data_IF_013582225059
#
_entry.id   IF_013582225059
#
_cell.length_a   1.000
_cell.length_b   1.000
_cell.length_c   1.000
_cell.angle_alpha   90.00
_cell.angle_beta   90.00
_cell.angle_gamma   90.00
#
_symmetry.space_group_name_H-M   'P 1'
#
loop_
_entity.id
_entity.type
_entity.pdbx_description
1 polymer ?
#
# COMPACT_ATOMS: atom_id res chain seq x y z
N UNK A 1 22.65 15.52 3.25
CA UNK A 1 21.36 15.40 4.58
C UNK A 1 20.61 14.07 3.99
N UNK A 2 20.84 13.00 5.33
CA UNK A 2 20.14 12.05 5.00
C UNK A 2 18.01 12.21 5.31
N UNK A 3 17.71 13.06 4.29
CA UNK A 3 16.23 12.99 4.61
C UNK A 3 15.43 11.50 4.70
N UNK A 4 15.27 11.50 5.74
CA UNK A 4 14.38 10.14 6.30
C UNK A 4 13.66 9.86 5.62
N UNK A 5 13.50 9.02 4.13
CA UNK A 5 12.37 9.13 3.08
C UNK A 5 11.79 8.52 3.56
N UNK A 6 10.34 8.69 4.22
CA UNK A 6 9.22 8.44 4.49
C UNK A 6 8.72 6.97 3.66
N UNK A 7 8.37 6.02 4.38
CA UNK A 7 8.01 4.77 4.00
C UNK A 7 6.55 4.49 3.88
N UNK A 8 6.23 3.59 2.86
CA UNK A 8 4.79 2.90 2.89
C UNK A 8 4.41 1.79 2.73
N UNK A 9 3.95 1.24 2.99
CA UNK A 9 3.74 -0.21 2.77
C UNK A 9 1.93 -0.47 2.52
N UNK A 10 2.06 -1.58 1.62
CA UNK A 10 0.34 -1.74 0.73
C UNK A 10 0.59 -3.16 0.87
N UNK A 11 -0.51 -3.61 1.32
CA UNK A 11 -1.22 -5.14 1.84
C UNK A 11 -2.14 -5.36 0.51
N UNK A 12 -1.77 -6.06 -0.51
CA UNK A 12 -2.22 -6.30 -1.69
C UNK A 12 -1.32 -5.88 -2.85
N UNK A 13 -0.83 -6.78 -3.83
CA UNK A 13 -0.28 -6.25 -5.48
C UNK A 13 -1.48 -6.04 -6.58
N UNK A 14 -2.63 -5.81 -6.08
CA UNK A 14 -3.99 -5.67 -6.89
C UNK A 14 -3.59 -4.40 -7.53
N UNK A 15 -4.70 -3.99 -8.21
CA UNK A 15 -4.71 -2.61 -9.35
C UNK A 15 -4.85 -1.54 -8.56
N UNK A 16 -5.52 -1.54 -7.19
CA UNK A 16 -5.73 -0.26 -6.34
C UNK A 16 -3.99 -0.15 -5.64
N UNK A 17 -3.32 -1.12 -5.12
CA UNK A 17 -1.97 -1.29 -4.52
C UNK A 17 -0.93 -0.93 -5.64
N UNK A 18 -0.55 -1.40 -6.64
CA UNK A 18 -0.11 -0.52 -7.51
C UNK A 18 -0.42 0.82 -8.16
N UNK A 19 -1.33 1.08 -7.98
CA UNK A 19 -1.96 2.54 -8.28
C UNK A 19 -1.59 3.39 -7.26
N UNK A 20 -1.62 2.93 -6.06
CA UNK A 20 -1.28 3.32 -4.60
C UNK A 20 0.82 3.87 -4.88
N UNK A 21 0.94 2.67 -4.90
CA UNK A 21 2.57 2.42 -5.08
C UNK A 21 2.97 3.46 -5.85
N UNK A 22 2.20 3.36 -7.33
CA UNK A 22 2.78 4.35 -8.69
C UNK A 22 2.82 5.71 -7.64
N UNK A 23 1.48 6.09 -6.88
CA UNK A 23 1.18 7.61 -6.45
C UNK A 23 2.50 7.92 -5.79
N UNK A 24 2.94 7.54 -4.58
CA UNK A 24 4.11 7.91 -3.45
C UNK A 24 5.39 7.39 -3.86
N UNK A 25 5.85 6.04 -4.89
CA UNK A 25 7.02 6.00 -5.24
C UNK A 25 7.32 7.42 -6.59
N UNK A 26 7.02 8.01 -7.34
CA UNK A 26 6.83 9.02 -7.80
C UNK A 26 7.29 10.59 -6.96
N UNK A 27 6.57 10.87 -5.97
CA UNK A 27 7.23 11.71 -4.93
C UNK A 27 8.17 11.52 -3.94
N UNK A 28 9.10 9.84 -4.38
CA UNK A 28 10.20 9.85 -3.97
C UNK A 28 9.76 9.27 -2.06
N UNK A 29 8.82 8.59 -2.23
CA UNK A 29 8.50 7.07 -1.07
C UNK A 29 9.70 5.70 -1.10
N UNK A 30 9.69 5.09 -0.04
CA UNK A 30 10.02 3.58 -0.60
C UNK A 30 8.76 3.25 -0.56
N UNK A 31 8.54 2.14 -0.68
CA UNK A 31 7.17 1.09 -1.21
C UNK A 31 7.25 -0.27 -0.91
N UNK A 32 6.99 -0.69 0.04
CA UNK A 32 6.92 -1.88 -0.12
C UNK A 32 5.53 -2.67 0.00
N UNK A 33 4.68 -3.20 -1.19
CA UNK A 33 4.05 -4.22 -1.46
C UNK A 33 4.07 -5.81 -1.01
N UNK A 34 3.27 -5.85 -0.24
CA UNK A 34 3.40 -7.09 0.83
C UNK A 34 2.25 -8.14 -0.01
N UNK A 35 2.76 -9.30 -0.46
CA UNK A 35 1.40 -10.71 -1.07
C UNK A 35 1.35 -10.98 0.30
N UNK A 36 0.05 -11.21 0.42
CA UNK A 36 -0.90 -11.21 1.63
C UNK A 36 -1.00 -12.69 1.42
N UNK A 37 -0.61 -13.75 0.08
CA UNK A 37 -1.19 -14.87 -0.33
C UNK A 37 0.21 -16.02 -0.07
N UNK A 38 -0.52 -17.14 0.79
CA UNK A 38 1.04 -17.94 0.53
C UNK A 38 0.81 -18.70 -0.94
N UNK A 39 1.82 -18.33 -1.74
CA UNK A 39 1.76 -18.89 -2.87
C UNK A 39 3.57 -19.73 -3.10
N UNK A 40 3.33 -20.44 -4.04
CA UNK A 40 5.09 -21.26 -4.18
C UNK A 40 6.04 -20.36 -4.78
N UNK A 41 7.23 -20.19 -4.87
CA UNK A 41 8.07 -19.51 -5.54
C UNK A 41 7.73 -19.07 -6.74
N UNK A 42 7.27 -20.14 -7.48
CA UNK A 42 6.98 -20.09 -8.82
C UNK A 42 6.13 -18.89 -9.46
N UNK A 43 4.78 -18.86 -8.45
CA UNK A 43 3.84 -18.28 -8.20
C UNK A 43 4.06 -16.86 -8.27
N UNK A 44 4.92 -16.90 -7.13
CA UNK A 44 5.73 -15.31 -6.35
C UNK A 44 6.64 -14.58 -7.36
N UNK A 45 7.08 -15.31 -7.88
CA UNK A 45 8.10 -14.81 -9.10
C UNK A 45 6.94 -14.12 -10.15
N UNK A 46 6.63 -15.25 -10.34
CA UNK A 46 5.19 -14.37 -11.69
C UNK A 46 4.48 -13.58 -11.38
N UNK A 47 3.99 -12.94 -9.82
CA UNK A 47 3.22 -11.71 -9.42
C UNK A 47 3.91 -10.99 -9.40
N UNK A 48 5.56 -10.82 -9.09
CA UNK A 48 6.36 -9.91 -9.14
C UNK A 48 6.75 -9.05 -10.35
N UNK A 49 7.11 -9.93 -11.14
CA UNK A 49 7.08 -9.43 -12.63
C UNK A 49 6.42 -9.13 -12.79
N UNK A 50 5.02 -9.54 -13.11
CA UNK A 50 4.42 -9.25 -13.77
C UNK A 50 3.70 -7.50 -12.78
N UNK A 51 3.60 -7.57 -11.28
CA UNK A 51 3.17 -5.97 -10.50
C UNK A 51 4.26 -5.17 -11.17
N UNK A 52 5.60 -5.56 -11.13
CA UNK A 52 6.81 -4.70 -11.46
C UNK A 52 6.32 -4.05 -12.67
N UNK A 53 6.09 -5.10 -14.09
CA UNK A 53 5.73 -4.47 -15.04
C UNK A 53 4.52 -3.41 -15.49
N UNK A 54 3.45 -3.69 -14.79
CA UNK A 54 2.69 -3.07 -14.35
C UNK A 54 2.48 -1.41 -14.01
N UNK A 55 3.39 -1.38 -12.91
CA UNK A 55 4.28 -0.26 -12.27
C UNK A 55 4.86 0.92 -13.29
N UNK A 56 5.57 -0.46 -14.34
CA UNK A 56 6.55 0.69 -15.18
C UNK A 56 5.77 1.07 -16.32
N UNK A 57 4.32 0.43 -16.97
CA UNK A 57 3.73 0.86 -17.64
C UNK A 57 2.87 2.13 -17.17
N UNK A 58 2.19 2.25 -16.10
CA UNK A 58 1.80 3.34 -14.82
C UNK A 58 2.97 4.47 -14.67
N UNK A 59 4.22 4.52 -14.88
CA UNK A 59 5.29 5.26 -15.18
C UNK A 59 5.50 6.10 -16.32
N UNK A 60 5.10 5.50 -16.94
CA UNK A 60 5.27 5.30 -18.95
C UNK A 60 4.52 6.06 -18.93
N UNK A 61 2.80 5.75 -18.66
CA UNK A 61 1.59 6.93 -18.87
C UNK A 61 1.90 8.25 -18.57
N UNK A 62 2.30 8.27 -17.11
CA UNK A 62 2.60 9.82 -16.22
C UNK A 62 3.74 10.60 -16.94
N UNK A 63 4.81 9.45 -18.07
CA UNK A 63 5.80 10.43 -18.22
C UNK A 63 5.02 10.83 -20.00
N UNK A 64 4.24 10.03 -20.77
CA UNK A 64 3.67 10.32 -21.55
C UNK A 64 2.83 11.88 -21.39
N UNK A 65 2.10 12.16 -20.38
CA UNK A 65 1.08 13.19 -19.78
C UNK A 65 2.03 14.29 -18.92
N UNK A 66 3.24 14.04 -19.53
CA UNK A 66 4.49 15.13 -18.39
C UNK A 66 4.50 15.27 -17.23
N UNK A 67 4.60 13.94 -16.59
CA UNK A 67 4.23 14.29 -15.17
C UNK A 67 4.84 14.21 -13.97
N UNK A 68 6.51 12.96 -14.99
CA UNK A 68 7.28 12.95 -14.82
C UNK A 68 8.00 12.94 -15.93
N UNK A 69 9.38 13.02 -15.72
CA UNK A 69 10.70 12.76 -17.04
C UNK A 69 10.45 10.97 -17.35
N UNK A 70 10.73 10.34 -18.69
CA UNK A 70 10.86 9.29 -18.71
C UNK A 70 12.22 8.99 -18.44
N UNK A 71 13.00 9.94 -18.03
CA UNK A 71 14.77 8.99 -17.58
C UNK A 71 14.41 9.06 -16.15
N UNK A 72 13.58 9.95 -15.26
CA UNK A 72 13.49 9.45 -14.01
C UNK A 72 12.78 7.87 -13.40
N UNK A 73 12.25 7.13 -14.27
CA UNK A 73 11.61 5.66 -14.25
C UNK A 73 12.19 5.06 -13.87
N UNK A 74 14.00 4.89 -14.20
CA UNK A 74 14.37 3.96 -13.40
C UNK A 74 14.73 3.83 -12.10
N UNK A 75 14.91 5.20 -11.46
CA UNK A 75 15.17 5.56 -10.05
C UNK A 75 13.84 5.66 -9.28
N UNK A 76 12.66 5.53 -9.75
CA UNK A 76 11.42 5.79 -9.21
C UNK A 76 10.96 4.00 -9.34
N UNK A 77 11.49 3.22 -9.90
CA UNK A 77 11.45 1.22 -9.99
C UNK A 77 11.98 1.38 -8.41
N UNK A 78 12.67 1.74 -8.19
CA UNK A 78 14.05 1.28 -7.14
C UNK A 78 13.57 2.00 -6.04
N UNK A 79 12.64 2.23 -5.76
CA UNK A 79 11.56 3.00 -4.81
C UNK A 79 10.53 1.52 -4.35
N UNK A 80 10.74 0.97 -5.39
CA UNK A 80 9.36 -0.10 -4.76
C UNK A 80 10.07 -1.61 -4.89
N UNK A 81 9.61 -2.09 -3.71
CA UNK A 81 9.74 -3.41 -3.16
C UNK A 81 8.76 -4.01 -3.36
N UNK A 82 8.69 -4.91 -3.57
CA UNK A 82 7.26 -6.30 -3.24
C UNK A 82 7.86 -7.92 -2.88
N UNK A 83 7.40 -8.03 -2.15
CA UNK A 83 8.00 -9.07 -0.72
C UNK A 83 6.72 -10.34 -0.37
N UNK A 84 6.91 -11.18 -0.51
CA UNK A 84 5.54 -12.03 0.50
C UNK A 84 5.70 -11.82 1.83
N UNK A 85 4.57 -11.24 2.81
CA UNK A 85 3.88 -11.25 4.16
C UNK A 85 4.99 -12.00 5.01
N UNK A 86 5.10 -13.38 4.76
CA UNK A 86 6.17 -14.65 5.69
C UNK A 86 7.63 -14.44 5.34
N UNK A 87 7.98 -13.61 4.43
CA UNK A 87 9.42 -13.59 4.30
C UNK A 87 10.36 -12.54 5.27
N UNK A 88 10.60 -13.41 6.32
CA UNK A 88 11.28 -13.10 7.24
C UNK A 88 13.14 -11.91 7.12
N UNK A 89 12.89 -12.10 6.09
CA UNK A 89 14.16 -11.28 4.82
C UNK A 89 13.58 -9.89 4.66
N UNK A 90 12.69 -10.21 4.41
CA UNK A 90 12.08 -8.46 3.69
C UNK A 90 11.05 -8.08 5.35
N UNK A 91 11.50 -7.70 6.03
CA UNK A 91 10.47 -7.29 7.33
C UNK A 91 10.65 -5.51 7.35
N UNK A 92 11.34 -5.37 6.46
CA UNK A 92 11.31 -3.78 6.37
C UNK A 92 10.05 -2.95 6.65
N UNK A 93 8.97 -3.71 5.77
CA UNK A 93 7.61 -3.10 5.89
C UNK A 93 6.89 -2.64 7.43
N UNK A 94 7.44 -3.19 8.51
CA UNK A 94 7.29 -3.17 9.65
C UNK A 94 7.47 -1.80 10.19
N UNK A 95 8.54 -1.19 9.59
CA UNK A 95 9.20 0.36 10.11
C UNK A 95 7.86 1.28 9.39
N UNK A 96 7.21 1.15 8.42
CA UNK A 96 6.34 2.03 7.57
C UNK A 96 5.65 3.22 8.33
N UNK A 97 5.66 4.17 8.10
CA UNK A 97 4.27 5.33 8.55
C UNK A 97 2.95 5.05 8.80
N UNK A 98 2.95 4.44 6.96
CA UNK A 98 1.63 4.11 6.62
C UNK A 98 1.42 2.99 5.74
N UNK A 99 0.64 2.29 6.55
CA UNK A 99 -0.01 1.34 5.66
C UNK A 99 -1.06 1.05 5.25
N UNK A 100 -1.58 0.97 3.68
CA UNK A 100 -2.67 0.79 3.20
C UNK A 100 -2.86 -0.38 2.78
N UNK A 101 -4.24 -1.13 3.63
CA UNK A 101 -4.82 -2.04 2.98
C UNK A 101 -5.29 -2.09 1.84
N UNK A 102 -4.94 -2.98 0.89
CA UNK A 102 -5.78 -3.16 -0.70
C UNK A 102 -5.96 -4.52 -0.89
N UNK A 103 -6.72 -5.32 0.23
CA UNK A 103 -6.71 -6.62 -0.59
C UNK A 103 -8.21 -6.24 -0.68
N UNK A 104 -8.68 -7.92 -1.33
CA UNK A 104 -9.76 -8.13 -1.74
C UNK A 104 -10.97 -7.86 -1.11
N UNK A 105 -12.38 -7.03 -1.28
CA UNK A 105 -13.54 -6.96 -0.69
C UNK A 105 -14.40 -7.87 -0.13
N UNK A 106 -13.25 -8.26 1.24
CA UNK A 106 -14.43 -9.65 1.62
C UNK A 106 -13.87 -9.55 3.05
N UNK A 107 -14.72 -9.81 3.69
CA UNK A 107 -14.74 -9.34 5.22
C UNK A 107 -13.87 -9.87 5.83
N UNK A 108 -13.89 -11.63 5.20
CA UNK A 108 -12.59 -12.82 6.26
C UNK A 108 -11.34 -12.27 6.27
N UNK A 109 -10.94 -11.90 4.62
CA UNK A 109 -9.81 -11.79 4.45
C UNK A 109 -8.80 -10.15 4.66
N UNK A 110 -9.60 -8.80 4.90
CA UNK A 110 -9.77 -7.72 5.61
C UNK A 110 -9.28 -8.60 7.11
N UNK A 111 -10.19 -9.18 8.16
CA UNK A 111 -10.03 -9.26 9.43
C UNK A 111 -9.00 -9.92 9.48
N UNK A 112 -8.06 -10.89 8.60
CA UNK A 112 -7.30 -11.66 9.10
C UNK A 112 -5.92 -10.84 8.66
N UNK A 113 -6.30 -10.14 7.82
CA UNK A 113 -4.60 -8.87 7.28
C UNK A 113 -4.65 -7.93 8.10
N UNK A 114 -5.87 -7.42 8.57
CA UNK A 114 -5.67 -5.99 9.55
C UNK A 114 -5.35 -6.62 10.81
N UNK A 115 -5.76 -7.69 11.52
CA UNK A 115 -5.48 -7.98 12.97
C UNK A 115 -3.98 -8.41 12.42
N UNK A 116 -3.15 -9.16 11.75
CA UNK A 116 -1.64 -9.54 11.61
C UNK A 116 -1.28 -8.32 11.37
N UNK A 117 -1.10 -7.59 10.48
CA UNK A 117 -0.98 -6.36 10.58
C UNK A 117 -0.11 -5.14 11.24
N UNK A 118 -1.48 -5.20 12.10
CA UNK A 118 -1.57 -3.93 13.12
C UNK A 118 -1.10 -4.45 14.19
N UNK A 119 -0.43 -6.04 14.45
CA UNK A 119 0.37 -6.47 15.45
C UNK A 119 1.64 -6.03 15.06
N UNK A 120 1.89 -6.19 14.05
CA UNK A 120 3.55 -6.10 13.85
C UNK A 120 4.13 -5.10 13.31
N UNK A 121 2.92 -3.66 12.74
CA UNK A 121 3.34 -2.33 12.61
C UNK A 121 4.01 -1.73 13.85
N UNK A 122 5.11 -0.84 13.54
CA UNK A 122 5.44 0.16 14.68
C UNK A 122 3.93 0.98 15.34
N UNK A 123 4.22 0.84 16.90
CA UNK A 123 2.80 1.43 17.53
C UNK A 123 2.28 2.98 16.69
N UNK A 124 2.89 3.94 16.45
CA UNK A 124 2.17 5.00 15.70
C UNK A 124 2.01 4.85 13.88
N UNK A 125 2.33 4.14 13.35
CA UNK A 125 2.00 3.93 11.93
C UNK A 125 0.19 4.32 11.87
N UNK A 126 -0.16 4.98 10.73
CA UNK A 126 -1.43 4.69 10.20
C UNK A 126 -1.73 3.46 9.91
N UNK A 127 -2.82 3.39 9.66
CA UNK A 127 -3.43 2.22 8.67
C UNK A 127 -5.01 2.64 8.28
N UNK A 128 -4.61 2.35 6.84
CA UNK A 128 -5.63 2.70 5.87
C UNK A 128 -6.34 1.89 5.59
N UNK A 129 -7.96 2.05 5.52
CA UNK A 129 -8.19 0.71 4.40
C UNK A 129 -8.28 0.94 3.06
N UNK A 130 -8.50 1.14 1.79
CA UNK A 130 -8.84 1.34 0.62
C UNK A 130 -10.78 0.83 0.41
N UNK A 131 -10.98 0.24 1.19
CA UNK A 131 -12.37 -0.21 1.16
C UNK A 131 -13.55 0.41 0.35
N UNK A 132 -14.08 0.27 -0.44
CA UNK A 132 -15.42 0.91 -1.02
C UNK A 132 -16.98 0.64 0.09
N UNK A 133 -17.25 -0.62 0.84
CA UNK A 133 -18.36 -1.10 1.14
C UNK A 133 -18.25 -0.97 2.98
N UNK A 134 -17.20 -1.20 3.07
CA UNK A 134 -17.23 -1.60 4.76
C UNK A 134 -17.21 -0.80 5.78
N UNK A 135 -17.59 -0.41 6.58
CA UNK A 135 -18.00 0.49 7.62
C UNK A 135 -16.39 0.67 8.12
N UNK A 136 -15.72 1.90 8.83
CA UNK A 136 -14.77 1.89 9.42
C UNK A 136 -14.72 1.59 10.62
N UNK A 137 -16.11 1.41 11.44
CA UNK A 137 -16.27 1.16 12.30
C UNK A 137 -16.07 -0.04 12.50
N UNK A 138 -16.62 -1.01 11.46
CA UNK A 138 -16.43 -2.47 11.60
C UNK A 138 -14.90 -3.00 11.41
N UNK A 139 -14.19 -2.29 10.16
CA UNK A 139 -12.72 -2.67 10.31
C UNK A 139 -12.37 -2.73 11.40
N UNK A 140 -12.13 -1.16 11.77
CA UNK A 140 -11.84 -1.17 13.31
C UNK A 140 -11.66 -2.13 14.11
N UNK A 141 -12.44 -2.86 14.14
CA UNK A 141 -12.55 -4.08 15.24
C UNK A 141 -11.81 -4.98 15.21
N UNK A 142 -11.31 -4.96 14.03
CA UNK A 142 -10.11 -5.70 13.37
C UNK A 142 -8.31 -5.49 13.77
N UNK A 143 -8.04 -4.03 13.85
CA UNK A 143 -6.96 -3.35 14.46
C UNK A 143 -6.81 -3.16 15.61
N UNK A 144 -5.38 -3.07 16.12
CA UNK A 144 -5.23 -3.23 17.62
C UNK A 144 -4.97 -1.85 18.12
N UNK A 145 -4.35 -1.07 16.96
CA UNK A 145 -4.94 0.72 17.39
C UNK A 145 -5.75 1.61 16.65
N UNK A 146 -7.11 1.39 17.40
CA UNK A 146 -7.72 1.85 16.67
C UNK A 146 -7.92 3.61 16.31
N UNK A 147 -7.57 4.21 17.30
CA UNK A 147 -7.05 5.49 16.70
C UNK A 147 -6.23 6.08 15.41
N UNK A 148 -5.75 5.17 15.27
CA UNK A 148 -4.60 4.94 13.79
C UNK A 148 -4.98 4.40 12.78
N UNK A 149 -6.43 4.10 12.35
CA UNK A 149 -7.31 3.89 11.81
C UNK A 149 -8.25 4.44 10.73
N UNK A 150 -8.23 4.20 9.61
CA UNK A 150 -9.13 5.22 9.00
C UNK A 150 -9.76 4.78 7.63
N UNK A 151 -10.58 4.79 6.42
CA UNK A 151 -10.57 4.56 5.45
C UNK A 151 -9.94 5.81 4.90
N UNK A 152 -9.63 5.27 3.65
CA UNK A 152 -8.79 6.37 2.35
C UNK A 152 -9.65 5.90 1.19
N UNK A 153 -10.94 5.66 0.66
CA UNK A 153 -11.31 5.89 -0.42
C UNK A 153 -10.44 6.10 -1.85
N UNK A 154 -10.08 5.24 -2.19
CA UNK A 154 -9.24 5.93 -3.53
C UNK A 154 -9.97 5.61 -5.42
N UNK A 155 -10.27 6.84 -5.83
CA UNK A 155 -10.80 6.85 -7.26
C UNK A 155 -9.92 5.71 -8.45
N UNK A 156 -10.27 4.89 -9.19
CA UNK A 156 -9.04 4.17 -9.53
C UNK A 156 -9.11 4.78 -11.40
N UNK A 157 -7.83 4.96 -12.11
CA UNK A 157 -6.65 5.11 -11.59
C UNK A 157 -6.36 5.50 -10.30
N UNK A 158 -5.53 5.29 -9.43
CA UNK A 158 -5.50 5.90 -8.27
C UNK A 158 -4.05 7.09 -8.74
N UNK A 159 -3.15 6.92 -9.92
CA UNK A 159 -2.36 7.70 -9.98
C UNK A 159 -2.12 8.40 -11.13
N UNK A 160 -3.42 8.69 -11.31
CA UNK A 160 -4.22 9.54 -12.57
C UNK A 160 -5.14 10.41 -11.93
N UNK A 161 -5.82 10.30 -10.83
CA UNK A 161 -7.39 10.68 -10.29
C UNK A 161 -6.51 11.76 -8.63
N UNK A 162 -6.03 12.80 -9.08
CA UNK A 162 -5.48 13.08 -7.43
C UNK A 162 -6.57 13.60 -5.95
N UNK A 163 -7.96 12.80 -6.03
CA UNK A 163 -9.01 12.91 -5.11
C UNK A 163 -9.08 11.45 -4.23
N UNK A 164 -8.88 11.60 -3.27
CA UNK A 164 -9.22 10.67 -1.89
C UNK A 164 -9.91 11.21 -1.01
N UNK A 165 -11.26 10.29 -0.71
CA UNK A 165 -11.87 10.31 0.52
C UNK A 165 -11.22 9.60 1.69
N UNK A 166 -11.55 10.87 2.74
CA UNK A 166 -10.72 10.19 3.97
C UNK A 166 -12.33 9.58 4.94
N UNK A 167 -12.31 8.94 5.06
CA UNK A 167 -13.04 8.57 6.20
C UNK A 167 -12.76 8.41 7.72
N UNK A 168 -12.80 9.06 8.83
CA UNK A 168 -12.46 8.74 10.15
C UNK A 168 -13.90 7.53 10.57
N UNK A 169 -13.50 6.54 11.34
CA UNK A 169 -14.11 6.23 12.59
C UNK A 169 -14.42 6.56 14.11
N UNK A 170 -15.23 5.81 14.09
CA UNK A 170 -15.59 6.54 15.74
C UNK A 170 -14.15 6.52 17.36
N UNK A 171 -13.31 5.65 17.08
CA UNK A 171 -12.15 5.67 17.62
C UNK A 171 -11.05 6.23 16.82
N UNK A 172 -11.16 7.10 15.61
CA UNK A 172 -9.93 7.60 14.83
C UNK A 172 -9.63 8.96 15.71
N UNK A 173 -8.10 9.08 15.81
CA UNK A 173 -7.78 10.55 16.69
C UNK A 173 -7.68 11.41 15.69
N UNK A 174 -7.79 12.99 16.15
CA UNK A 174 -7.86 13.70 15.39
C UNK A 174 -6.48 14.62 15.86
N UNK A 175 -5.54 14.15 15.86
CA UNK A 175 -4.32 14.14 15.65
C UNK A 175 -3.34 13.64 14.89
#
# INVERSE_FOLDING_TARGET
>A
MNQNKKHIAIAGAGRMGRGIAVTFAYQGYHIDILDIKERSREEFENLKANTIQEIQNHLEILAMGKVISTNSIPLIMKQVRISQINDEKEEGWKEAEILFEATPEIIEVKDKVLRMLSTELREHALIASTTSSFSVNELSTFVVNKERFMNTHWLNPAYLIPLIEVSPGDHTSTE
#
